data_IF_692230930825
#
_entry.id   IF_692230930825
#
_cell.length_a   1.000
_cell.length_b   1.000
_cell.length_c   1.000
_cell.angle_alpha   90.00
_cell.angle_beta   90.00
_cell.angle_gamma   90.00
#
_symmetry.space_group_name_H-M   'P 1'
#
loop_
_entity.id
_entity.type
_entity.pdbx_description
1 polymer ?
#
# COMPACT_ATOMS: atom_id res chain seq x y z
N UNK A 1 15.77 -26.19 4.85
CA UNK A 1 16.04 -26.62 3.86
C UNK A 1 15.00 -25.76 3.04
N UNK A 2 13.71 -25.46 3.04
CA UNK A 2 12.80 -24.78 2.41
C UNK A 2 13.15 -23.02 2.03
N UNK A 3 14.01 -22.61 2.44
CA UNK A 3 14.00 -21.25 2.31
C UNK A 3 14.84 -20.92 1.11
N UNK A 4 15.95 -22.02 1.04
CA UNK A 4 16.62 -22.80 -0.04
C UNK A 4 16.51 -22.14 -2.02
N UNK A 5 15.10 -22.70 -1.97
CA UNK A 5 14.47 -22.73 -2.78
C UNK A 5 13.67 -21.75 -3.63
N UNK A 6 13.02 -21.02 -2.72
CA UNK A 6 12.37 -19.67 -3.05
C UNK A 6 13.92 -19.01 -3.61
N UNK A 7 14.64 -18.52 -2.73
CA UNK A 7 15.60 -17.80 -2.86
C UNK A 7 16.21 -18.27 -4.60
N UNK A 8 16.66 -19.46 -4.34
CA UNK A 8 17.28 -19.96 -6.07
C UNK A 8 16.25 -19.36 -7.00
N UNK A 9 14.49 -19.82 -7.16
CA UNK A 9 13.99 -19.28 -8.24
C UNK A 9 14.00 -17.57 -8.05
N UNK A 10 13.98 -16.99 -7.18
CA UNK A 10 14.49 -15.31 -6.84
C UNK A 10 15.60 -15.07 -7.89
N UNK A 11 16.81 -15.44 -7.44
CA UNK A 11 17.46 -15.51 -8.14
C UNK A 11 17.93 -15.47 -9.77
N UNK A 12 17.31 -16.60 -10.03
CA UNK A 12 16.83 -17.24 -11.53
C UNK A 12 15.75 -15.96 -12.26
N UNK A 13 15.00 -15.44 -11.48
CA UNK A 13 13.98 -14.42 -11.94
C UNK A 13 14.88 -13.15 -12.49
N UNK A 14 15.81 -12.32 -11.12
CA UNK A 14 16.90 -10.88 -11.43
C UNK A 14 17.94 -11.79 -12.16
N UNK A 15 18.05 -12.71 -12.98
CA UNK A 15 18.94 -12.71 -13.81
C UNK A 15 18.65 -12.47 -14.86
N UNK A 16 17.16 -12.76 -14.72
CA UNK A 16 16.12 -12.18 -16.23
C UNK A 16 16.11 -11.08 -16.71
N UNK A 17 15.74 -10.27 -15.55
CA UNK A 17 15.62 -8.84 -15.46
C UNK A 17 16.61 -7.93 -15.46
N UNK A 18 16.78 -6.58 -15.83
CA UNK A 18 17.30 -5.32 -16.17
C UNK A 18 17.13 -4.89 -14.25
N UNK A 19 18.01 -4.95 -13.52
CA UNK A 19 18.33 -4.30 -12.35
C UNK A 19 19.48 -3.80 -12.26
N UNK A 20 19.25 -2.39 -11.13
CA UNK A 20 20.13 -1.63 -10.62
C UNK A 20 21.22 -2.15 -9.87
N UNK A 21 21.56 -1.59 -9.63
CA UNK A 21 23.04 -1.64 -8.32
C UNK A 21 22.02 -1.60 -7.15
N UNK A 22 21.18 -0.11 -7.20
CA UNK A 22 20.60 0.56 -6.07
C UNK A 22 19.77 -0.82 -5.58
N UNK A 23 18.85 -1.48 -6.50
CA UNK A 23 17.41 -2.53 -6.50
C UNK A 23 18.23 -3.99 -6.11
N UNK A 24 19.65 -3.85 -6.60
CA UNK A 24 20.22 -4.64 -5.90
C UNK A 24 20.43 -4.86 -4.54
N UNK A 25 20.93 -4.03 -3.83
CA UNK A 25 21.01 -3.85 -2.23
C UNK A 25 19.33 -3.89 -1.72
N UNK A 26 18.53 -3.31 -2.08
CA UNK A 26 17.34 -3.67 -1.66
C UNK A 26 16.41 -4.65 -1.49
N UNK A 27 16.96 -5.28 -2.57
CA UNK A 27 16.31 -6.83 -2.51
C UNK A 27 17.04 -7.60 -1.78
N UNK A 28 18.60 -7.34 -1.31
CA UNK A 28 19.47 -8.24 -0.40
C UNK A 28 18.29 -8.34 0.85
N UNK A 29 18.09 -6.93 1.11
CA UNK A 29 17.67 -6.33 2.62
C UNK A 29 15.90 -7.21 2.60
N UNK A 30 15.56 -7.33 1.45
CA UNK A 30 14.02 -7.80 1.52
C UNK A 30 14.42 -9.29 2.02
N UNK A 31 14.84 -10.05 1.12
CA UNK A 31 15.24 -11.31 1.26
C UNK A 31 15.38 -11.59 2.41
N UNK A 32 16.36 -11.20 3.55
CA UNK A 32 16.82 -11.28 4.57
C UNK A 32 15.20 -10.63 5.79
N UNK A 33 14.67 -10.06 5.54
CA UNK A 33 13.60 -9.59 5.87
C UNK A 33 12.32 -10.41 5.73
N UNK A 34 12.37 -10.99 5.05
CA UNK A 34 11.42 -12.17 4.50
C UNK A 34 11.69 -13.75 4.87
N UNK A 35 12.72 -14.05 5.34
CA UNK A 35 12.96 -15.34 5.85
C UNK A 35 12.57 -15.80 7.21
N UNK A 36 11.32 -14.85 7.67
CA UNK A 36 10.54 -15.03 8.80
C UNK A 36 9.03 -15.41 8.33
N UNK A 37 8.68 -16.22 8.53
CA UNK A 37 7.20 -17.22 8.47
C UNK A 37 6.36 -16.08 8.58
N UNK A 38 6.48 -14.86 9.79
CA UNK A 38 5.45 -14.38 10.13
C UNK A 38 4.78 -12.83 9.28
N UNK A 39 6.07 -12.18 8.75
CA UNK A 39 6.84 -11.52 7.74
C UNK A 39 6.15 -11.36 6.44
N UNK A 40 5.97 -13.14 6.32
CA UNK A 40 5.21 -13.79 4.92
C UNK A 40 4.00 -13.47 5.25
N UNK A 41 3.57 -14.18 6.15
CA UNK A 41 2.04 -14.70 6.35
C UNK A 41 1.11 -13.15 6.14
N UNK A 42 1.46 -12.25 7.01
CA UNK A 42 1.02 -11.11 6.87
C UNK A 42 0.91 -9.83 5.79
N UNK A 43 2.11 -10.12 4.88
CA UNK A 43 2.45 -9.31 3.95
C UNK A 43 1.25 -10.05 2.88
N UNK A 44 1.16 -11.53 2.49
CA UNK A 44 0.45 -12.63 2.12
C UNK A 44 -1.20 -11.92 2.41
N UNK A 45 -1.63 -12.02 3.60
CA UNK A 45 -2.77 -11.77 3.79
C UNK A 45 -3.58 -10.55 3.59
N UNK A 46 -2.49 -9.42 3.50
CA UNK A 46 -2.95 -7.97 3.15
C UNK A 46 -3.04 -7.76 1.71
N UNK A 47 -1.87 -8.42 1.01
CA UNK A 47 -2.32 -8.37 -0.98
C UNK A 47 -3.51 -8.87 -0.92
N UNK A 48 -3.86 -10.16 -0.84
CA UNK A 48 -4.83 -11.28 -0.82
C UNK A 48 -6.07 -10.46 -0.21
N UNK A 49 -5.90 -9.22 0.30
CA UNK A 49 -7.30 -8.30 0.79
C UNK A 49 -8.01 -9.77 1.89
N UNK A 50 -7.47 -10.18 2.42
CA UNK A 50 -7.93 -11.73 3.68
C UNK A 50 -7.82 -10.69 4.76
N UNK A 51 -6.31 -9.29 5.22
CA UNK A 51 -6.55 -8.82 6.12
C UNK A 51 -7.78 -7.51 6.27
N UNK A 52 -8.04 -7.53 7.66
CA UNK A 52 -8.64 -6.33 8.22
C UNK A 52 -8.35 -5.31 7.61
N UNK A 53 -7.34 -5.18 7.18
CA UNK A 53 -6.35 -3.90 6.74
C UNK A 53 -6.32 -3.53 5.59
N UNK A 54 -6.56 -2.99 4.34
CA UNK A 54 -6.60 -2.35 3.54
C UNK A 54 -5.33 -1.59 2.88
N UNK A 55 -4.89 -1.67 2.01
CA UNK A 55 -3.78 -1.10 1.28
C UNK A 55 -4.25 0.47 1.67
N UNK A 56 -5.67 0.81 0.81
CA UNK A 56 -5.83 1.95 0.74
C UNK A 56 -6.19 2.72 2.32
N UNK A 57 -6.47 1.81 3.34
CA UNK A 57 -6.35 2.46 4.73
C UNK A 57 -4.48 2.35 5.42
N UNK A 58 -4.16 1.84 5.24
CA UNK A 58 -2.33 1.95 5.18
C UNK A 58 -2.22 3.45 4.52
N UNK A 59 -2.37 3.52 3.09
CA UNK A 59 -1.58 4.75 2.29
C UNK A 59 -2.59 5.83 3.42
N UNK A 60 -3.66 6.09 3.66
CA UNK A 60 -4.08 7.24 4.30
C UNK A 60 -3.34 7.52 4.99
N UNK A 61 -3.08 6.35 6.03
CA UNK A 61 -2.59 6.25 7.38
C UNK A 61 -1.27 6.97 7.58
N UNK A 62 -0.62 6.28 6.49
CA UNK A 62 1.12 7.05 6.75
C UNK A 62 0.83 8.51 5.70
N UNK A 63 0.36 8.15 4.51
CA UNK A 63 0.25 10.13 3.96
C UNK A 63 -0.55 11.02 4.50
N UNK A 64 -1.52 11.12 5.61
CA UNK A 64 -2.28 11.92 5.62
C UNK A 64 -2.66 12.00 7.80
N UNK A 65 -3.05 10.83 7.70
CA UNK A 65 -3.43 10.87 9.50
C UNK A 65 -2.31 11.35 9.92
N UNK A 66 -1.32 10.10 9.79
CA UNK A 66 -0.28 9.88 10.99
C UNK A 66 0.74 11.85 10.66
N UNK A 67 0.34 12.40 9.96
CA UNK A 67 1.16 13.44 9.22
C UNK A 67 -0.23 14.45 10.03
N UNK A 68 -0.87 14.48 10.65
CA UNK A 68 -2.40 15.23 10.84
C UNK A 68 -2.51 15.34 12.20
N UNK A 69 -2.01 14.03 12.73
CA UNK A 69 -2.08 13.58 14.37
C UNK A 69 -0.66 13.65 15.02
N UNK A 70 -0.23 13.93 14.59
CA UNK A 70 1.44 13.84 14.94
C UNK A 70 1.80 12.43 15.59
N UNK A 71 1.77 11.45 15.01
CA UNK A 71 1.47 10.01 15.39
C UNK A 71 3.33 9.47 15.64
N UNK A 72 3.51 9.39 16.97
CA UNK A 72 4.82 9.27 17.29
C UNK A 72 4.43 8.04 18.64
N UNK A 73 5.46 7.02 18.23
CA UNK A 73 5.81 5.80 19.66
C UNK A 73 6.65 5.39 19.93
N UNK A 74 7.19 4.68 20.66
CA UNK A 74 8.43 3.87 20.85
C UNK A 74 8.68 2.68 20.12
N UNK A 75 9.60 2.53 19.64
CA UNK A 75 10.07 1.18 19.10
C UNK A 75 11.14 1.02 19.58
N UNK A 76 11.23 -0.20 20.19
CA UNK A 76 12.73 -1.28 20.70
C UNK A 76 13.54 -1.84 19.42
N UNK A 77 14.64 -1.10 18.77
CA UNK A 77 15.26 -1.41 17.96
C UNK A 77 16.80 -2.11 18.13
N UNK A 78 17.12 -3.42 18.29
CA UNK A 78 18.35 -3.56 19.04
C UNK A 78 18.73 -2.87 20.81
N UNK A 79 17.43 -3.85 21.67
CA UNK A 79 17.66 -3.28 22.89
C UNK A 79 17.74 -1.48 23.16
N UNK A 80 17.47 -1.04 22.19
CA UNK A 80 17.63 0.63 22.52
C UNK A 80 16.07 1.19 21.99
N UNK A 81 15.24 1.61 22.74
CA UNK A 81 14.18 2.26 22.99
C UNK A 81 14.72 3.59 21.96
N UNK A 82 13.80 4.42 20.97
CA UNK A 82 13.89 4.92 20.17
C UNK A 82 12.26 5.53 19.66
N UNK A 83 11.77 7.33 19.71
CA UNK A 83 10.58 7.35 19.67
C UNK A 83 10.95 7.45 17.73
N UNK A 84 9.90 6.94 17.25
CA UNK A 84 9.91 7.07 15.64
C UNK A 84 8.54 8.24 15.47
N UNK A 85 8.69 9.40 14.48
CA UNK A 85 7.59 10.07 13.71
C UNK A 85 7.04 8.93 12.73
N UNK A 86 5.87 8.71 12.71
CA UNK A 86 5.69 7.65 11.13
C UNK A 86 5.82 8.56 10.12
N UNK A 87 5.13 10.08 10.09
CA UNK A 87 5.17 10.99 8.80
C UNK A 87 6.41 11.38 8.47
N UNK A 88 7.12 11.54 9.49
CA UNK A 88 8.85 12.11 9.17
C UNK A 88 9.43 10.51 8.38
N UNK A 89 9.32 9.58 8.75
CA UNK A 89 10.14 8.72 8.71
C UNK A 89 9.43 7.99 7.06
N UNK A 90 8.07 8.00 7.13
CA UNK A 90 7.49 7.79 5.59
C UNK A 90 8.52 8.31 4.45
N UNK A 91 8.56 9.51 4.92
CA UNK A 91 9.38 11.25 3.81
C UNK A 91 10.28 10.53 3.63
N UNK A 92 11.50 10.08 4.80
CA UNK A 92 12.50 9.98 5.01
C UNK A 92 12.84 8.37 3.13
N UNK A 93 11.97 7.73 3.53
CA UNK A 93 11.84 6.36 2.86
C UNK A 93 12.08 6.97 1.20
N UNK A 94 10.68 7.49 1.31
CA UNK A 94 10.30 7.97 -0.58
C UNK A 94 11.65 8.91 -0.68
N UNK A 95 12.35 9.84 0.13
CA UNK A 95 13.25 10.31 -0.25
C UNK A 95 14.58 9.33 -1.05
N UNK A 96 15.07 8.77 0.10
CA UNK A 96 15.87 7.53 -0.31
C UNK A 96 15.92 6.78 -1.08
N UNK A 97 14.14 6.02 -1.79
CA UNK A 97 13.60 4.69 -2.40
C UNK A 97 13.02 5.24 -3.64
N UNK A 98 12.65 6.68 -3.60
CA UNK A 98 11.73 7.35 -4.65
C UNK A 98 10.68 6.39 -4.57
N UNK A 99 9.77 6.52 -5.23
CA UNK A 99 8.16 6.44 -5.15
C UNK A 99 8.36 4.90 -6.39
N UNK A 100 9.68 4.59 -7.35
CA UNK A 100 9.48 3.24 -8.03
C UNK A 100 9.74 2.24 -6.57
N UNK A 101 11.00 2.38 -5.92
CA UNK A 101 11.25 1.17 -4.90
C UNK A 101 10.67 1.24 -3.31
N UNK A 102 9.77 2.50 -3.29
CA UNK A 102 8.86 2.49 -2.49
C UNK A 102 7.30 2.80 -2.38
N UNK A 103 6.62 1.67 -2.58
CA UNK A 103 5.13 1.74 -3.31
C UNK A 103 4.04 0.63 -2.49
N UNK A 104 3.19 1.16 -1.97
CA UNK A 104 2.64 0.04 -1.73
C UNK A 104 1.60 -0.39 -2.03
N UNK A 105 1.08 0.00 -3.52
CA UNK A 105 0.12 -0.29 -4.55
C UNK A 105 0.79 -1.43 -5.99
N UNK A 106 1.87 -1.57 -5.68
CA UNK A 106 2.32 -2.43 -6.85
C UNK A 106 2.38 -1.72 -7.94
N UNK A 107 2.44 -0.42 -8.35
CA UNK A 107 2.96 0.48 -9.26
C UNK A 107 4.17 -0.07 -9.76
N UNK A 108 3.90 -0.06 -11.35
CA UNK A 108 5.36 -0.25 -11.98
C UNK A 108 5.89 -1.45 -12.72
N UNK A 109 6.75 -1.88 -12.66
CA UNK A 109 7.68 -3.54 -13.51
C UNK A 109 7.15 -4.44 -12.09
N UNK A 110 6.15 -4.84 -12.70
CA UNK A 110 6.29 -6.41 -11.92
C UNK A 110 7.13 -7.45 -11.91
N UNK A 111 7.35 -7.91 -11.00
CA UNK A 111 7.90 -9.37 -11.09
C UNK A 111 7.48 -10.35 -10.08
N UNK A 112 7.70 -11.70 -10.55
CA UNK A 112 7.27 -12.98 -9.92
C UNK A 112 8.74 -13.09 -8.63
N UNK A 113 7.95 -13.24 -7.12
CA UNK A 113 8.28 -13.35 -6.00
C UNK A 113 8.51 -14.53 -5.55
N UNK A 114 8.92 -15.12 -5.28
CA UNK A 114 8.54 -16.47 -4.81
C UNK A 114 9.22 -16.19 -3.07
N UNK A 115 7.67 -16.74 -2.45
CA UNK A 115 8.00 -16.58 -0.73
C UNK A 115 7.51 -17.87 0.19
N UNK A 116 8.43 -18.55 0.28
CA UNK A 116 8.56 -20.03 0.51
C UNK A 116 7.43 -20.79 -0.41
N UNK A 117 6.47 -21.23 0.17
CA UNK A 117 5.87 -21.93 -1.00
C UNK A 117 4.57 -21.10 -1.90
N UNK A 118 4.45 -19.76 -1.77
CA UNK A 118 3.45 -18.66 -2.59
C UNK A 118 4.74 -18.06 -3.82
N UNK A 119 3.67 -17.98 -4.47
CA UNK A 119 4.71 -16.84 -5.57
C UNK A 119 3.70 -15.93 -5.95
N UNK A 120 4.14 -14.41 -5.83
CA UNK A 120 3.07 -13.32 -5.83
C UNK A 120 4.27 -12.74 -7.38
N UNK A 121 2.50 -11.99 -7.81
CA UNK A 121 3.10 -11.27 -8.77
C UNK A 121 3.18 -9.66 -8.31
N UNK A 122 4.30 -8.91 -8.08
CA UNK A 122 4.90 -7.42 -6.95
C UNK A 122 5.87 -6.93 -7.23
N UNK A 123 6.13 -5.99 -6.88
CA UNK A 123 6.99 -4.73 -7.10
C UNK A 123 8.02 -4.43 -6.05
N UNK A 124 9.36 -4.60 -5.89
CA UNK A 124 10.48 -4.33 -5.48
C UNK A 124 10.12 -3.28 -4.58
N UNK A 125 9.27 -1.91 -4.89
CA UNK A 125 8.76 -1.10 -4.26
C UNK A 125 7.46 -1.02 -2.99
N UNK A 126 6.64 -2.80 -3.63
CA UNK A 126 5.61 -2.84 -2.78
C UNK A 126 6.48 -3.79 -1.56
N UNK A 127 7.21 -4.57 -2.16
CA UNK A 127 7.83 -5.10 -1.16
C UNK A 127 9.09 -5.16 0.03
N UNK A 128 9.69 -3.91 -0.64
CA UNK A 128 10.29 -2.75 0.15
C UNK A 128 9.58 -2.15 1.24
N UNK A 129 8.36 -1.77 0.41
CA UNK A 129 7.35 -0.46 1.60
C UNK A 129 6.32 -1.70 2.80
N UNK A 130 6.37 -2.66 2.66
CA UNK A 130 5.73 -3.73 3.63
C UNK A 130 7.04 -4.06 4.40
N UNK A 131 7.94 -4.56 4.27
CA UNK A 131 9.25 -4.21 4.65
C UNK A 131 9.06 -3.17 5.83
N UNK A 132 9.57 -2.30 5.91
CA UNK A 132 9.30 -0.96 6.06
C UNK A 132 8.46 -1.02 7.28
N UNK A 133 7.22 -0.96 6.55
CA UNK A 133 5.54 -1.08 7.59
C UNK A 133 5.14 -1.66 9.09
N UNK A 134 5.80 -3.43 8.42
CA UNK A 134 6.04 -4.08 9.31
C UNK A 134 7.19 -4.00 10.64
N UNK A 135 8.14 -3.41 10.14
CA UNK A 135 9.48 -3.41 10.78
C UNK A 135 9.25 -2.21 11.97
N UNK A 136 8.91 -0.86 11.21
CA UNK A 136 8.42 0.41 12.00
C UNK A 136 6.86 -0.11 13.42
N UNK A 137 6.13 -1.49 13.17
CA UNK A 137 5.32 -1.77 13.77
C UNK A 137 4.03 -1.03 13.65
N UNK A 138 4.19 -1.07 11.99
CA UNK A 138 2.68 0.74 11.95
C UNK A 138 1.75 -0.61 11.57
N UNK A 139 1.34 -2.05 11.32
CA UNK A 139 0.48 -3.06 11.18
C UNK A 139 -0.40 -2.91 12.72
N UNK A 140 0.36 -3.04 14.00
CA UNK A 140 -0.25 -3.10 14.98
C UNK A 140 -0.88 -1.56 15.19
N UNK A 141 -0.28 -0.71 15.05
CA UNK A 141 -0.91 0.89 15.68
C UNK A 141 -2.38 0.96 14.72
N UNK A 142 -1.84 1.02 13.44
CA UNK A 142 -3.62 0.60 12.53
C UNK A 142 -4.51 0.08 13.19
N UNK A 143 -4.09 -1.47 13.31
CA UNK A 143 -4.60 -2.12 14.07
C UNK A 143 -5.92 -2.03 15.15
N UNK A 144 -4.79 -1.10 16.45
CA UNK A 144 -5.28 -0.74 17.27
C UNK A 144 -6.22 0.32 17.30
N UNK A 145 -5.90 1.35 16.13
CA UNK A 145 -6.58 2.59 16.43
C UNK A 145 -7.17 2.32 14.81
N UNK A 146 -7.99 1.21 14.55
CA UNK A 146 -8.49 1.09 13.00
C UNK A 146 -9.49 2.21 12.81
N UNK A 147 -10.62 2.09 13.70
CA UNK A 147 -11.90 2.90 13.85
C UNK A 147 -11.66 4.20 13.17
N UNK A 148 -10.66 4.24 13.98
CA UNK A 148 -10.81 5.83 13.98
C UNK A 148 -9.90 6.41 12.61
N UNK A 149 -9.32 5.57 12.32
CA UNK A 149 -8.32 6.01 10.96
C UNK A 149 -9.69 5.61 10.18
N UNK A 150 -10.31 4.87 9.69
CA UNK A 150 -11.53 4.87 8.95
C UNK A 150 -12.18 5.94 8.81
N UNK A 151 -12.79 6.56 10.25
CA UNK A 151 -13.74 7.38 10.18
C UNK A 151 -12.64 8.82 9.62
N UNK A 152 -11.58 9.15 9.99
CA UNK A 152 -11.00 10.10 9.26
C UNK A 152 -10.78 10.32 7.34
N UNK A 153 -10.70 9.04 7.73
CA UNK A 153 -10.35 8.37 6.09
C UNK A 153 -11.80 9.22 5.69
N UNK A 154 -13.34 8.48 6.28
CA UNK A 154 -14.51 9.03 5.79
C UNK A 154 -14.69 10.78 5.78
N UNK A 155 -14.39 11.08 6.77
CA UNK A 155 -15.24 12.67 7.00
C UNK A 155 -14.44 13.45 5.98
N UNK A 156 -13.50 13.06 5.96
CA UNK A 156 -12.37 13.82 4.41
C UNK A 156 -13.07 13.62 2.92
N UNK A 157 -13.82 12.23 2.60
CA UNK A 157 -14.42 12.25 1.51
C UNK A 157 -16.01 13.03 1.88
N UNK A 158 -16.47 13.76 2.93
CA UNK A 158 -17.85 14.42 2.86
C UNK A 158 -17.54 15.61 2.42
N UNK A 159 -16.44 16.06 3.32
CA UNK A 159 -16.01 17.45 3.06
C UNK A 159 -15.45 18.03 1.77
N UNK A 160 -14.88 17.29 0.60
CA UNK A 160 -14.74 17.20 -0.91
C UNK A 160 -16.08 17.37 -1.82
N UNK A 161 -17.07 16.64 -1.79
CA UNK A 161 -18.05 16.42 -1.65
C UNK A 161 -18.67 17.78 -1.58
N UNK A 162 -19.22 18.35 -0.30
CA UNK A 162 -19.22 19.48 -0.13
C UNK A 162 -19.35 21.01 -0.88
N UNK A 163 -17.65 20.96 -0.98
CA UNK A 163 -16.95 21.60 -1.95
C UNK A 163 -16.90 21.81 -3.43
N UNK A 164 -17.49 20.55 -3.54
CA UNK A 164 -18.11 20.77 -5.14
C UNK A 164 -19.43 21.04 -5.56
N UNK A 165 -20.23 20.70 -4.47
CA UNK A 165 -21.79 21.57 -5.09
C UNK A 165 -21.61 22.71 -4.60
N UNK A 166 -20.79 23.52 -3.62
CA UNK A 166 -20.71 24.92 -3.73
C UNK A 166 -20.37 25.60 -4.66
N UNK A 167 -18.98 24.73 -5.35
CA UNK A 167 -18.64 25.16 -6.65
C UNK A 167 -19.25 25.30 -7.84
N UNK A 168 -19.97 24.37 -7.84
CA UNK A 168 -21.06 24.26 -8.85
C UNK A 168 -22.24 25.11 -8.77
N UNK A 169 -22.37 25.50 -7.18
CA UNK A 169 -23.74 26.73 -7.19
C UNK A 169 -23.13 28.05 -7.78
N UNK A 170 -21.42 28.38 -7.65
CA UNK A 170 -20.94 30.02 -8.01
C UNK A 170 -21.01 29.63 -9.60
N UNK A 171 -20.49 28.64 -10.51
CA UNK A 171 -20.63 28.54 -12.08
C UNK A 171 -21.96 29.09 -12.27
N UNK A 172 -23.15 28.57 -11.65
CA UNK A 172 -24.52 28.58 -11.98
C UNK A 172 -24.78 30.28 -12.23
N UNK A 173 -24.13 31.05 -11.51
CA UNK A 173 -24.57 32.54 -11.33
C UNK A 173 -23.90 33.60 -12.91
N UNK A 174 -22.88 33.14 -13.24
CA UNK A 174 -21.97 33.46 -14.56
C UNK A 174 -21.83 32.40 -15.98
N UNK A 175 -22.94 32.53 -16.42
CA UNK A 175 -22.73 32.42 -18.54
C UNK A 175 -24.60 32.18 -18.60
N UNK A 176 -25.10 33.30 -18.56
CA UNK A 176 -26.24 33.34 -19.52
C UNK A 176 -25.90 33.37 -21.21
N UNK A 177 -25.52 32.36 -21.73
CA UNK A 177 -25.15 32.48 -23.29
C UNK A 177 -25.30 30.34 -23.73
N UNK A 178 -26.22 30.41 -23.90
CA UNK A 178 -26.40 29.55 -25.46
C UNK A 178 -25.02 28.23 -25.21
N UNK A 179 -25.40 26.89 -24.49
CA UNK A 179 -25.06 25.85 -25.54
C UNK A 179 -25.61 24.98 -24.93
N UNK A 180 -26.19 24.11 -25.33
CA UNK A 180 -27.20 22.66 -25.29
C UNK A 180 -26.12 22.07 -25.01
N UNK A 181 -26.66 21.34 -23.67
CA UNK A 181 -25.90 19.99 -22.78
C UNK A 181 -26.93 18.98 -22.31
N UNK A 182 -27.28 18.18 -23.52
CA UNK A 182 -28.04 16.53 -23.46
C UNK A 182 -28.17 16.38 -22.25
N UNK A 183 -29.11 16.19 -20.84
CA UNK A 183 -29.11 15.52 -19.84
C UNK A 183 -29.80 14.40 -20.11
N UNK A 184 -29.10 13.48 -20.63
CA UNK A 184 -29.47 11.92 -20.64
C UNK A 184 -29.69 11.51 -18.94
N UNK A 185 -30.84 11.31 -18.72
CA UNK A 185 -31.45 10.48 -17.90
C UNK A 185 -31.39 8.99 -17.79
N UNK A 186 -31.33 8.72 -16.81
CA UNK A 186 -31.46 6.80 -16.76
C UNK A 186 -30.96 5.87 -17.22
N UNK A 187 -29.89 5.07 -17.13
CA UNK A 187 -30.68 4.03 -16.35
C UNK A 187 -30.01 3.12 -14.83
N UNK A 188 -30.77 2.61 -14.21
CA UNK A 188 -30.68 1.53 -12.96
C UNK A 188 -28.91 0.58 -13.24
N UNK A 189 -28.16 0.94 -12.88
CA UNK A 189 -26.55 -0.46 -12.69
C UNK A 189 -27.35 -1.05 -11.41
N UNK A 190 -28.11 -2.49 -11.95
CA UNK A 190 -28.36 -3.64 -11.08
C UNK A 190 -26.87 -3.77 -10.27
N UNK A 191 -26.36 -4.11 -9.07
CA UNK A 191 -25.73 -4.44 -8.71
C UNK A 191 -24.69 -5.31 -9.54
N UNK A 192 -23.60 -4.92 -9.90
CA UNK A 192 -22.33 -5.83 -10.13
C UNK A 192 -21.51 -6.24 -9.04
N UNK A 193 -22.21 -7.10 -7.97
CA UNK A 193 -21.51 -7.80 -6.77
C UNK A 193 -21.04 -9.10 -7.00
N UNK A 194 -20.04 -9.59 -8.22
CA UNK A 194 -19.42 -10.76 -8.22
C UNK A 194 -18.85 -10.54 -9.26
N UNK A 195 -17.83 -9.59 -8.75
CA UNK A 195 -16.10 -9.82 -9.03
C UNK A 195 -15.78 -11.06 -7.92
N UNK A 196 -15.73 -12.24 -8.20
CA UNK A 196 -14.48 -13.16 -7.55
C UNK A 196 -13.50 -12.50 -7.55
N UNK A 197 -12.87 -12.44 -6.18
CA UNK A 197 -11.54 -11.80 -6.01
C UNK A 197 -10.65 -12.98 -6.64
N UNK A 198 -9.86 -12.40 -7.70
CA UNK A 198 -9.17 -13.66 -8.18
C UNK A 198 -7.66 -13.66 -6.68
N UNK A 199 -7.73 -14.78 -6.92
CA UNK A 199 -6.12 -14.70 -5.78
C UNK A 199 -5.37 -14.42 -6.70
N UNK A 200 -4.32 -13.35 -6.01
CA UNK A 200 -2.57 -12.56 -7.23
C UNK A 200 -2.05 -13.89 -6.53
N UNK A 201 -2.40 -15.17 -5.59
CA UNK A 201 -1.26 -15.94 -5.31
C UNK A 201 -1.66 -17.28 -5.90
N UNK A 202 -0.24 -17.74 -6.93
CA UNK A 202 -0.17 -18.84 -6.95
C UNK A 202 0.60 -19.60 -5.91
N UNK A 203 0.11 -20.92 -4.97
CA UNK A 203 0.57 -21.97 -4.68
C UNK A 203 0.99 -23.13 -5.32
N UNK A 204 1.90 -23.20 -5.09
CA UNK A 204 2.22 -25.22 -5.58
C UNK A 204 2.17 -25.70 -4.29
N UNK A 205 1.30 -26.71 -4.83
CA UNK A 205 1.00 -27.94 -4.16
C UNK A 205 2.35 -29.28 -3.96
#
# INVERSE_FOLDING_TARGET
>A
MINSESSKLNNEVFQNIKISSQEYTIIKTIEAFYENEENVNLFCSIINSESDISIRLIDHFVTKYAKNHKTCYKIKENNTEQIINIYTSYKQQLKAYQKKNFDPFSRGDRIPYFLKNNCVITTIGQLNFFKWFFSKKIYNYIKNNKNNIEIDMNKKNKMSRKNQDKKNISIKNNNYSNNKLIIIKKTSIKNINQFKKDKIIVSFE
#
